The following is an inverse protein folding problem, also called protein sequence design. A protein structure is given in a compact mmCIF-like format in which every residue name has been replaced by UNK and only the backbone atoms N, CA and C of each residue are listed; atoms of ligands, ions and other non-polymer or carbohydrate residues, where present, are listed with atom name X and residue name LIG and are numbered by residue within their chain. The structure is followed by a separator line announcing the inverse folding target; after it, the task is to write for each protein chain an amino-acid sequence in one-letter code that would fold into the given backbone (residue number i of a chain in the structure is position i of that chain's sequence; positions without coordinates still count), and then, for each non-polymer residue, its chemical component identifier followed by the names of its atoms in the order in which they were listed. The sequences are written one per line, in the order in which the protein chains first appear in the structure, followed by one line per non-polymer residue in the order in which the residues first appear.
data_IF_099494973885
#
_entry.id   IF_099494973885
#
_cell.length_a   1.000
_cell.length_b   1.000
_cell.length_c   1.000
_cell.angle_alpha   90.00
_cell.angle_beta   90.00
_cell.angle_gamma   90.00
#
_symmetry.space_group_name_H-M   'P 1'
#
loop_
_entity.id
_entity.type
_entity.pdbx_description
1 polymer ?
#
# COMPACT_ATOMS: atom_id res chain seq x y z
N UNK A 1 -14.05 12.10 -10.04
CA UNK A 1 -14.09 11.42 -7.99
C UNK A 1 -12.71 11.26 -7.99
N UNK A 2 -11.59 11.19 -6.43
CA UNK A 2 -10.83 10.10 -6.83
C UNK A 2 -10.92 9.04 -5.79
N UNK A 3 -10.44 8.05 -6.66
CA UNK A 3 -10.98 6.80 -6.09
C UNK A 3 -10.53 6.62 -4.74
N UNK A 4 -11.50 6.22 -4.08
CA UNK A 4 -10.81 6.15 -2.18
C UNK A 4 -9.86 5.33 -1.72
N UNK A 5 -8.94 5.94 -1.41
CA UNK A 5 -7.95 4.85 -0.60
C UNK A 5 -7.83 3.19 -0.25
N UNK A 6 -7.31 2.66 -0.76
CA UNK A 6 -7.38 0.79 -0.19
C UNK A 6 -7.32 0.55 1.05
N UNK A 7 -5.95 1.34 1.66
CA UNK A 7 -5.25 1.06 2.37
C UNK A 7 -4.94 3.16 3.22
N UNK A 8 -4.76 2.78 4.17
CA UNK A 8 -4.12 4.00 5.22
C UNK A 8 -2.96 3.82 5.41
N UNK A 9 -1.88 4.93 5.79
CA UNK A 9 -0.91 5.03 6.61
C UNK A 9 -1.25 3.98 7.97
N UNK A 10 -0.08 3.46 8.33
CA UNK A 10 0.11 2.49 9.30
C UNK A 10 -0.78 0.83 9.47
N UNK A 11 -1.54 0.87 8.33
CA UNK A 11 -1.61 -0.23 7.98
C UNK A 11 -0.88 -1.22 8.34
N UNK A 12 -0.97 -2.03 8.47
CA UNK A 12 0.06 -3.31 8.73
C UNK A 12 -0.40 -4.71 7.72
N UNK A 13 -0.35 -4.70 6.15
CA UNK A 13 -0.08 -5.97 5.74
C UNK A 13 0.53 -7.64 5.84
N UNK A 14 -0.28 -8.19 6.00
CA UNK A 14 -0.19 -9.44 6.38
C UNK A 14 0.74 -9.90 7.58
N UNK A 15 0.82 -8.85 8.45
CA UNK A 15 1.59 -8.49 9.48
C UNK A 15 3.56 -8.36 9.48
N UNK A 16 3.80 -8.08 7.71
CA UNK A 16 5.01 -7.88 7.71
C UNK A 16 5.21 -6.07 6.91
N UNK A 17 4.33 -5.73 5.77
CA UNK A 17 4.27 -5.02 5.57
C UNK A 17 3.59 -3.11 6.18
N UNK A 18 4.53 -2.79 6.37
CA UNK A 18 3.62 -1.36 7.42
C UNK A 18 3.38 -0.12 5.76
N UNK A 19 2.24 0.33 5.68
CA UNK A 19 2.17 1.35 4.61
C UNK A 19 2.61 2.42 5.45
N UNK A 20 3.40 3.31 4.73
CA UNK A 20 3.45 4.63 5.29
C UNK A 20 2.94 6.13 4.33
N UNK A 21 2.96 5.67 2.78
CA UNK A 21 2.10 6.95 1.95
C UNK A 21 1.81 5.93 0.60
N UNK A 22 0.11 6.62 -0.14
CA UNK A 22 0.44 6.33 -1.26
C UNK A 22 1.16 7.47 -1.71
N UNK A 23 1.95 6.55 -2.99
CA UNK A 23 2.70 7.17 -4.05
C UNK A 23 2.29 6.75 -5.42
N UNK A 24 0.79 5.99 -5.80
CA UNK A 24 0.53 6.23 -7.22
C UNK A 24 -0.65 5.61 -6.98
N UNK A 25 -1.53 5.54 -8.30
CA UNK A 25 -2.47 4.56 -8.44
C UNK A 25 -3.60 5.49 -10.08
N UNK A 26 -4.29 4.37 -10.39
CA UNK A 26 -5.75 4.45 -11.13
C UNK A 26 -6.46 3.47 -11.20
N UNK A 27 -6.84 3.09 -12.27
CA UNK A 27 -7.96 2.62 -12.51
C UNK A 27 -8.13 0.76 -12.41
N UNK A 28 -6.64 0.21 -12.31
CA UNK A 28 -6.50 -0.79 -12.12
C UNK A 28 -5.54 -1.24 -10.84
N UNK A 29 -5.41 -0.23 -9.46
CA UNK A 29 -4.92 -0.40 -8.65
C UNK A 29 -4.56 1.00 -8.09
N UNK A 30 -3.99 0.44 -6.56
CA UNK A 30 -2.75 1.77 -6.12
C UNK A 30 -1.97 1.20 -5.66
N UNK A 31 -0.64 2.22 -5.78
CA UNK A 31 0.59 1.47 -5.10
C UNK A 31 1.16 2.68 -4.04
N UNK A 32 1.31 1.70 -3.03
CA UNK A 32 1.90 2.37 -1.47
C UNK A 32 3.25 2.28 -0.98
N UNK A 33 4.01 3.13 -0.67
CA UNK A 33 5.53 3.20 0.13
C UNK A 33 4.84 2.17 1.00
N UNK A 34 5.71 1.41 1.55
CA UNK A 34 5.92 0.61 2.98
C UNK A 34 7.20 0.01 3.67
N UNK A 35 7.22 0.13 5.01
CA UNK A 35 8.13 -0.47 5.44
C UNK A 35 8.05 -1.98 5.71
N UNK A 36 9.14 -2.59 5.29
CA UNK A 36 9.18 -4.69 5.40
C UNK A 36 9.85 -4.36 6.32
N UNK A 37 9.07 -4.55 7.65
CA UNK A 37 9.18 -5.28 9.11
C UNK A 37 10.39 -6.43 9.61
N UNK A 38 10.40 -7.48 8.16
CA UNK A 38 11.45 -8.14 8.24
C UNK A 38 12.53 -7.97 7.48
N UNK A 39 12.85 -7.58 6.47
CA UNK A 39 13.80 -7.09 5.64
C UNK A 39 14.57 -6.03 5.86
N UNK A 40 13.81 -5.03 6.76
CA UNK A 40 13.83 -3.85 7.17
C UNK A 40 14.12 -2.48 6.39
N UNK A 41 13.47 -2.95 4.82
CA UNK A 41 13.46 -2.15 3.63
C UNK A 41 12.48 -1.61 3.36
N UNK A 42 12.40 -0.38 2.41
CA UNK A 42 11.52 -0.01 1.43
C UNK A 42 10.88 -0.34 0.71
N UNK A 43 9.70 -0.79 0.32
CA UNK A 43 8.82 -1.83 -0.71
C UNK A 43 7.84 -1.10 -1.52
N UNK A 44 7.45 -1.01 -2.64
CA UNK A 44 6.42 -0.64 -2.79
C UNK A 44 5.34 -1.93 -3.52
N UNK A 45 4.23 -1.49 -2.25
CA UNK A 45 2.54 -2.72 -2.13
C UNK A 45 1.85 -1.98 -3.38
N UNK A 46 1.44 -3.14 -4.68
CA UNK A 46 0.89 -2.82 -5.53
C UNK A 46 -0.69 -3.51 -5.00
N UNK A 47 -1.84 -2.44 -4.92
CA UNK A 47 -3.15 -3.25 -4.76
C UNK A 47 -3.84 -3.63 -5.95
N UNK A 48 -4.80 -4.20 -5.97
CA UNK A 48 -5.98 -4.23 -6.75
C UNK A 48 -7.31 -4.21 -5.72
N UNK A 49 -8.62 -3.69 -6.35
CA UNK A 49 -9.99 -3.71 -5.69
C UNK A 49 -10.35 -4.89 -5.95
N UNK A 50 -10.75 -6.17 -4.92
CA UNK A 50 -11.10 -7.30 -5.79
C UNK A 50 -12.64 -7.24 -6.00
N UNK A 51 -12.95 -6.53 -6.76
CA UNK A 51 -14.66 -6.52 -7.26
C UNK A 51 -14.83 -6.98 -8.38
#
# INVERSE_FOLDING_TARGET
MSEADLLQPGNIVRDRWKVTTKIGGGGFGQIYEAYDLVTKENVALKLESAK
#
